data_IF_632867541063
#
_entry.id   IF_632867541063
#
_cell.length_a   1.000
_cell.length_b   1.000
_cell.length_c   1.000
_cell.angle_alpha   90.00
_cell.angle_beta   90.00
_cell.angle_gamma   90.00
#
_symmetry.space_group_name_H-M   'P 1'
#
loop_
_entity.id
_entity.type
_entity.pdbx_description
1 polymer ?
#
# COMPACT_ATOMS: atom_id res chain seq x y z
N UNK A 1 17.38 24.87 4.45
CA UNK A 1 16.61 24.30 3.49
C UNK A 1 16.24 23.18 3.73
N UNK A 2 15.13 22.86 4.33
CA UNK A 2 14.84 21.41 4.51
C UNK A 2 14.00 20.81 3.12
N UNK A 3 14.33 19.89 2.71
CA UNK A 3 13.32 20.00 1.41
C UNK A 3 12.22 19.05 1.89
N UNK A 4 11.01 20.16 1.19
CA UNK A 4 9.52 19.86 1.56
C UNK A 4 9.10 19.06 0.97
N UNK A 5 9.43 17.78 0.48
CA UNK A 5 9.02 16.51 -0.33
C UNK A 5 9.27 15.49 0.10
N UNK A 6 8.66 14.25 0.01
CA UNK A 6 8.31 12.68 0.13
C UNK A 6 10.10 12.64 -0.75
N UNK A 7 10.64 11.89 -0.27
CA UNK A 7 12.15 11.30 -1.05
C UNK A 7 11.74 9.68 -1.91
N UNK A 8 11.37 10.28 -3.65
CA UNK A 8 11.32 9.04 -4.05
C UNK A 8 11.80 7.29 -3.83
N UNK A 9 13.05 7.32 -3.16
CA UNK A 9 13.93 5.95 -3.14
C UNK A 9 12.84 5.12 -1.83
N UNK A 10 12.81 6.12 -0.91
CA UNK A 10 11.68 5.68 0.71
C UNK A 10 10.44 5.42 0.08
N UNK A 11 9.91 6.64 -0.65
CA UNK A 11 8.55 6.33 -1.36
C UNK A 11 8.58 4.94 -1.74
N UNK A 12 9.73 3.95 -2.92
CA UNK A 12 9.58 2.70 -3.63
C UNK A 12 9.72 1.68 -2.34
N UNK A 13 10.44 2.25 -1.28
CA UNK A 13 10.58 1.36 -0.47
C UNK A 13 9.05 0.73 0.47
N UNK A 14 8.59 2.02 0.95
CA UNK A 14 7.17 2.31 1.54
C UNK A 14 6.39 1.39 0.92
N UNK A 15 6.61 1.70 -0.57
CA UNK A 15 5.20 0.82 -1.62
C UNK A 15 5.45 -0.78 -1.88
N UNK A 16 6.25 -1.39 -1.93
CA UNK A 16 7.04 -2.60 -1.37
C UNK A 16 6.52 -3.09 -0.38
N UNK A 17 6.69 -2.77 0.52
CA UNK A 17 6.23 -2.91 2.31
C UNK A 17 4.68 -2.61 2.12
N UNK A 18 4.16 -1.88 1.68
CA UNK A 18 2.41 -1.82 1.21
C UNK A 18 2.40 -3.23 0.26
N UNK A 19 2.99 -3.30 -0.63
CA UNK A 19 2.34 -4.80 -0.95
C UNK A 19 2.60 -5.86 -0.38
N UNK A 20 3.35 -5.85 0.63
CA UNK A 20 3.63 -7.31 1.57
C UNK A 20 2.93 -7.36 2.53
N UNK A 21 2.18 -5.92 3.05
CA UNK A 21 1.15 -5.76 3.83
C UNK A 21 -0.39 -6.45 3.72
N UNK A 22 -0.28 -5.81 1.91
CA UNK A 22 -1.46 -6.69 1.60
C UNK A 22 -2.01 -7.88 1.43
N UNK A 23 -0.38 -8.18 1.54
CA UNK A 23 -0.82 -10.42 1.07
C UNK A 23 -1.10 -10.18 2.68
N UNK A 24 -0.41 -10.40 3.22
CA UNK A 24 -0.55 -10.04 5.15
C UNK A 24 -2.00 -10.26 5.20
N UNK A 25 -2.41 -9.01 4.56
CA UNK A 25 -4.26 -9.17 5.08
C UNK A 25 -5.03 -9.81 4.30
N UNK A 26 -4.76 -10.22 2.85
CA UNK A 26 -5.39 -11.14 2.11
C UNK A 26 -5.49 -12.57 2.65
N UNK A 27 -6.76 -12.73 2.57
CA UNK A 27 -7.08 -14.85 3.09
C UNK A 27 -7.37 -14.18 4.88
N UNK A 28 -7.83 -13.17 5.66
CA UNK A 28 -7.35 -12.60 6.87
C UNK A 28 -8.37 -13.90 7.04
N UNK A 29 -9.90 -13.15 6.34
CA UNK A 29 -11.23 -13.63 6.53
C UNK A 29 -11.37 -15.38 6.46
N UNK A 30 -10.70 -15.91 5.42
CA UNK A 30 -10.60 -17.06 4.98
C UNK A 30 -9.99 -18.05 5.92
N UNK A 31 -8.98 -17.42 6.83
CA UNK A 31 -7.82 -18.07 7.71
C UNK A 31 -8.65 -17.91 8.86
N UNK A 32 -9.91 -16.86 9.79
CA UNK A 32 -10.60 -17.04 10.43
C UNK A 32 -11.67 -18.20 10.42
N UNK A 33 -12.24 -18.07 9.35
CA UNK A 33 -13.05 -19.29 8.94
C UNK A 33 -12.99 -20.95 9.49
N UNK A 34 -11.54 -20.51 8.82
CA UNK A 34 -10.64 -22.11 8.95
C UNK A 34 -10.64 -22.45 10.54
N UNK A 35 -10.08 -21.22 11.16
CA UNK A 35 -9.95 -21.71 12.67
C UNK A 35 -11.08 -21.74 13.17
N UNK A 36 -12.28 -20.82 12.97
CA UNK A 36 -13.27 -21.28 13.62
C UNK A 36 -13.76 -22.33 13.50
N UNK A 37 -14.24 -23.01 12.35
CA UNK A 37 -14.38 -24.70 11.59
C UNK A 37 -13.60 -25.53 12.36
N UNK A 38 -12.31 -25.54 12.41
CA UNK A 38 -11.62 -26.64 13.07
C UNK A 38 -11.69 -26.13 14.45
N UNK A 39 -11.76 -24.91 15.27
CA UNK A 39 -11.81 -25.35 16.70
C UNK A 39 -13.29 -25.65 16.62
N UNK A 40 -14.34 -25.75 16.31
CA UNK A 40 -15.59 -26.20 16.28
C UNK A 40 -15.66 -28.10 16.17
N UNK A 41 -14.87 -28.18 14.84
CA UNK A 41 -14.55 -29.77 15.01
C UNK A 41 -13.41 -30.26 16.07
N UNK A 42 -12.79 -29.55 16.65
CA UNK A 42 -11.87 -30.49 17.54
C UNK A 42 -12.78 -29.92 19.16
N UNK A 43 -13.40 -29.39 19.00
CA UNK A 43 -14.35 -29.22 20.41
C UNK A 43 -14.82 -30.49 20.56
N UNK A 44 -14.72 -31.63 22.06
CA UNK A 44 -14.89 -32.93 22.14
C UNK A 44 -16.65 -32.97 22.54
N UNK A 45 -16.95 -31.37 22.91
CA UNK A 45 -18.82 -31.32 23.56
C UNK A 45 -19.40 -31.09 22.68
N UNK A 46 -20.46 -31.42 22.28
CA UNK A 46 -21.47 -31.21 21.76
C UNK A 46 -22.05 -29.83 21.74
N UNK A 47 -21.94 -29.78 23.00
CA UNK A 47 -22.90 -27.99 23.50
C UNK A 47 -21.68 -26.95 23.49
N UNK A 48 -20.78 -27.19 23.27
CA UNK A 48 -19.94 -26.01 23.45
C UNK A 48 -19.60 -25.56 21.68
N UNK A 49 -19.56 -26.64 20.63
CA UNK A 49 -19.81 -26.29 19.18
C UNK A 49 -20.41 -25.45 18.67
N UNK A 50 -21.45 -25.34 18.92
CA UNK A 50 -22.46 -23.67 18.48
C UNK A 50 -21.59 -22.88 19.03
N UNK A 51 -21.19 -22.76 19.97
CA UNK A 51 -20.74 -21.08 20.59
C UNK A 51 -19.38 -20.81 19.24
N UNK A 52 -18.75 -21.59 19.17
CA UNK A 52 -17.69 -21.26 18.22
C UNK A 52 -18.37 -20.36 16.95
N UNK A 53 -19.62 -21.50 16.45
CA UNK A 53 -20.30 -20.93 14.81
C UNK A 53 -21.10 -19.31 15.55
N UNK A 54 -21.63 -19.49 16.13
CA UNK A 54 -21.99 -18.13 17.00
C UNK A 54 -20.47 -16.93 16.79
N UNK A 55 -19.84 -17.64 17.55
CA UNK A 55 -18.21 -16.38 17.51
C UNK A 55 -18.13 -16.19 16.48
N UNK A 56 -17.95 -17.16 15.33
CA UNK A 56 -17.84 -16.58 13.76
C UNK A 56 -18.75 -16.02 12.84
N UNK A 57 -19.49 -16.14 13.23
CA UNK A 57 -20.96 -15.20 12.32
C UNK A 57 -20.79 -13.91 13.32
N UNK A 58 -20.76 -13.62 14.49
CA UNK A 58 -20.27 -12.33 15.01
C UNK A 58 -19.41 -11.36 14.79
N UNK A 59 -18.17 -12.05 14.36
CA UNK A 59 -17.02 -11.41 13.80
C UNK A 59 -16.25 -11.42 12.60
N UNK A 60 -17.19 -12.30 12.06
CA UNK A 60 -16.81 -12.34 10.37
C UNK A 60 -16.63 -11.30 9.16
N UNK A 61 -18.18 -10.78 9.63
CA UNK A 61 -18.33 -9.11 9.16
C UNK A 61 -16.79 -8.25 9.70
N UNK A 62 -16.62 -8.26 10.70
CA UNK A 62 -15.46 -7.59 10.99
C UNK A 62 -14.03 -7.97 10.79
N UNK A 63 -14.26 -9.28 10.74
CA UNK A 63 -13.23 -9.79 9.79
C UNK A 63 -12.90 -9.21 8.33
N UNK A 64 -13.51 -9.89 7.68
CA UNK A 64 -14.02 -8.88 6.37
C UNK A 64 -13.44 -7.27 6.01
N UNK A 65 -13.99 -6.41 7.06
CA UNK A 65 -13.70 -5.03 6.60
C UNK A 65 -12.11 -5.12 7.17
N UNK A 66 -11.66 -5.92 8.21
CA UNK A 66 -10.00 -5.43 8.45
C UNK A 66 -9.17 -5.79 7.52
N UNK A 67 -9.95 -7.41 6.58
CA UNK A 67 -9.05 -7.68 5.23
C UNK A 67 -8.83 -6.38 3.79
N UNK A 68 -10.45 -6.22 4.05
CA UNK A 68 -10.82 -4.87 2.86
C UNK A 68 -10.16 -3.96 3.24
N UNK A 69 -10.04 -2.91 4.48
CA UNK A 69 -9.18 -2.21 5.06
C UNK A 69 -7.82 -1.95 4.70
N UNK A 70 -7.58 -3.48 4.84
CA UNK A 70 -5.52 -3.92 5.08
C UNK A 70 -5.33 -3.47 3.32
N UNK A 71 -5.96 -4.23 2.56
CA UNK A 71 -5.81 -4.39 0.75
C UNK A 71 -6.17 -2.79 0.66
N UNK A 72 -7.14 -1.98 0.78
CA UNK A 72 -7.09 -0.70 0.28
C UNK A 72 -6.17 0.05 0.68
N UNK A 73 -5.59 0.03 2.20
CA UNK A 73 -4.81 0.96 3.19
C UNK A 73 -3.26 0.68 2.07
N UNK A 74 -2.86 -0.50 1.43
CA UNK A 74 -1.52 -1.10 0.62
C UNK A 74 -1.55 -0.58 -0.44
N UNK A 75 -2.96 -0.33 -1.25
CA UNK A 75 -3.00 0.05 -1.96
C UNK A 75 -3.02 1.86 -2.57
N UNK A 76 -3.41 2.53 -1.48
CA UNK A 76 -3.27 4.34 -1.45
C UNK A 76 -1.51 4.24 -1.02
N UNK A 77 -0.59 3.44 -0.16
CA UNK A 77 0.49 3.72 -0.05
C UNK A 77 0.92 3.35 -1.65
N UNK A 78 0.74 2.17 -2.39
CA UNK A 78 1.55 2.03 -3.17
C UNK A 78 1.60 3.15 -3.95
N UNK A 79 0.01 3.76 -4.18
CA UNK A 79 -0.22 4.96 -5.88
C UNK A 79 0.37 5.89 -4.71
N UNK A 80 0.40 6.34 -4.18
CA UNK A 80 1.21 7.84 -3.33
C UNK A 80 2.48 7.40 -3.56
N UNK A 81 3.31 6.42 -3.73
CA UNK A 81 4.77 5.78 -3.89
C UNK A 81 5.14 6.38 -5.57
N UNK A 82 3.97 6.27 -6.44
CA UNK A 82 4.02 5.98 -7.48
C UNK A 82 3.91 7.44 -8.22
N UNK A 83 2.48 8.18 -7.94
CA UNK A 83 2.84 9.59 -7.31
C UNK A 83 4.12 10.69 -7.05
N UNK A 84 4.27 10.07 -6.09
CA UNK A 84 5.87 10.56 -5.62
C UNK A 84 6.99 10.67 -6.57
N UNK A 85 7.53 9.31 -7.25
CA UNK A 85 8.04 9.42 -8.35
C UNK A 85 7.91 9.86 -9.81
N UNK A 86 6.58 10.14 -9.98
CA UNK A 86 6.16 10.63 -10.93
C UNK A 86 6.29 12.09 -11.09
N UNK A 87 6.27 12.67 -10.16
CA UNK A 87 6.46 14.30 -9.61
C UNK A 87 7.76 14.57 -9.97
N UNK A 88 8.61 13.37 -9.39
CA UNK A 88 9.63 13.29 -9.10
C UNK A 88 10.60 13.63 -10.57
N UNK A 89 10.50 12.26 -11.71
CA UNK A 89 10.35 12.36 -12.75
C UNK A 89 10.41 14.08 -13.31
N UNK A 90 8.82 14.60 -13.79
CA UNK A 90 8.14 15.21 -13.81
C UNK A 90 9.31 17.02 -13.39
N UNK A 91 9.89 16.93 -12.61
CA UNK A 91 10.76 18.28 -12.15
C UNK A 91 12.07 18.08 -12.50
N UNK A 92 12.61 16.54 -12.66
CA UNK A 92 13.85 16.77 -13.36
C UNK A 92 13.80 17.06 -14.59
N UNK A 93 12.72 16.56 -15.64
CA UNK A 93 12.51 16.69 -17.08
C UNK A 93 12.32 18.40 -17.16
N UNK A 94 11.54 18.71 -16.45
CA UNK A 94 11.73 20.66 -16.66
C UNK A 94 12.44 21.30 -16.02
N UNK A 95 13.57 20.92 -15.45
CA UNK A 95 14.79 21.34 -14.76
C UNK A 95 16.19 21.17 -16.03
N UNK A 96 16.13 20.15 -16.69
CA UNK A 96 17.07 19.55 -17.98
C UNK A 96 16.51 20.76 -18.89
N UNK A 97 14.91 20.43 -19.54
CA UNK A 97 14.37 21.65 -20.62
C UNK A 97 15.06 22.85 -20.21
N UNK A 98 14.68 23.30 -18.77
CA UNK A 98 14.91 24.88 -18.38
C UNK A 98 16.68 24.66 -18.85
N UNK A 99 17.69 24.56 -18.02
CA UNK A 99 18.78 24.12 -18.39
C UNK A 99 19.31 24.20 -20.05
N UNK A 100 18.45 23.13 -20.77
CA UNK A 100 19.33 23.07 -22.44
C UNK A 100 18.75 24.55 -22.64
N UNK A 101 17.74 24.93 -22.41
CA UNK A 101 16.83 26.78 -22.50
C UNK A 101 18.50 27.38 -22.51
N UNK A 102 18.49 27.67 -21.23
CA UNK A 102 19.80 28.93 -20.70
C UNK A 102 20.95 28.64 -21.39
N UNK A 103 21.35 27.24 -22.11
CA UNK A 103 22.74 26.69 -22.93
C UNK A 103 22.57 27.71 -23.87
N UNK A 104 21.26 27.63 -24.78
CA UNK A 104 20.83 27.69 -25.72
C UNK A 104 21.07 29.69 -26.00
N UNK A 105 20.42 29.88 -25.01
CA UNK A 105 20.88 31.47 -24.97
C UNK A 105 21.96 32.31 -24.59
N UNK A 106 22.95 31.08 -24.03
CA UNK A 106 23.80 31.86 -23.94
C UNK A 106 25.27 31.47 -24.96
N UNK A 107 24.64 30.44 -25.94
CA UNK A 107 25.70 30.17 -27.09
C UNK A 107 25.21 31.33 -28.52
N UNK A 108 23.78 31.82 -28.28
CA UNK A 108 23.51 32.63 -29.53
C UNK A 108 24.16 34.43 -28.90
N UNK A 109 24.52 34.20 -28.01
CA UNK A 109 24.97 35.77 -27.30
C UNK A 109 26.10 35.77 -27.60
N UNK A 110 26.89 34.38 -27.67
CA UNK A 110 28.40 35.07 -27.92
C UNK A 110 29.00 34.92 -29.37
N UNK A 111 27.70 34.84 -30.48
CA UNK A 111 28.08 34.88 -31.28
C UNK A 111 27.84 36.22 -32.28
N UNK A 112 27.51 37.26 -31.60
CA UNK A 112 27.50 38.70 -32.27
C UNK A 112 29.07 39.54 -31.50
#
# INVERSE_FOLDING_TARGET
MTEVGANPTAAAADGRLAGTIAISFANVTFMFDQVVRGTRDAAAEPPIQPGYLSYGEQFMTTIAEVEAHGITFSGNITSAAVQVHNNDAGITADMDARQALLRSINLETVRE
#
